data_IF_959779919465
#
_entry.id   IF_959779919465
#
_cell.length_a   1.000
_cell.length_b   1.000
_cell.length_c   1.000
_cell.angle_alpha   90.00
_cell.angle_beta   90.00
_cell.angle_gamma   90.00
#
_symmetry.space_group_name_H-M   'P 1'
#
loop_
_entity.id
_entity.type
_entity.pdbx_description
1 polymer ?
#
# COMPACT_ATOMS: atom_id res chain seq x y z
N UNK A 1 -23.03 6.95 -2.29
CA UNK A 1 -21.86 6.42 -1.44
C UNK A 1 -21.28 7.59 -1.19
N UNK A 2 -20.91 7.60 0.24
CA UNK A 2 -19.53 8.49 0.64
C UNK A 2 -18.66 8.22 0.81
N UNK A 3 -17.54 8.13 0.08
CA UNK A 3 -16.47 7.43 -0.13
C UNK A 3 -15.66 7.66 0.86
N UNK A 4 -15.56 8.70 1.77
CA UNK A 4 -14.54 9.14 2.82
C UNK A 4 -14.70 8.18 4.32
N UNK A 5 -16.13 7.82 4.37
CA UNK A 5 -16.23 6.78 5.46
C UNK A 5 -16.48 4.99 4.95
N UNK A 6 -16.37 4.85 3.80
CA UNK A 6 -16.52 3.56 2.68
C UNK A 6 -15.19 2.75 2.77
N UNK A 7 -14.62 3.57 2.20
CA UNK A 7 -12.98 3.46 2.33
C UNK A 7 -12.23 3.19 3.13
N UNK A 8 -12.38 3.75 4.45
CA UNK A 8 -11.14 3.48 5.50
C UNK A 8 -11.63 2.21 6.19
N UNK A 9 -13.68 2.09 6.66
CA UNK A 9 -14.50 0.81 7.09
C UNK A 9 -13.38 -0.20 6.52
N UNK A 10 -13.54 -0.04 4.93
CA UNK A 10 -13.36 -1.36 3.87
C UNK A 10 -12.31 -1.51 4.36
N UNK A 11 -11.31 -0.86 4.90
CA UNK A 11 -9.67 -0.98 4.69
C UNK A 11 -9.92 -1.93 6.37
N UNK A 12 -10.43 -1.50 7.06
CA UNK A 12 -10.00 -1.97 8.45
C UNK A 12 -10.94 -3.25 8.46
N UNK A 13 -12.40 -3.96 8.04
CA UNK A 13 -12.53 -5.13 7.94
C UNK A 13 -11.60 -5.47 6.94
N UNK A 14 -11.13 -5.37 5.82
CA UNK A 14 -10.13 -6.53 5.41
C UNK A 14 -8.58 -6.86 6.01
N UNK A 15 -8.57 -5.79 6.76
CA UNK A 15 -7.02 -6.17 7.70
C UNK A 15 -7.73 -7.34 8.84
N UNK A 16 -9.01 -6.88 9.39
CA UNK A 16 -9.30 -7.94 10.68
C UNK A 16 -9.84 -9.48 10.26
N UNK A 17 -10.73 -9.35 9.25
CA UNK A 17 -10.94 -10.36 8.17
C UNK A 17 -9.79 -11.10 8.17
N UNK A 18 -8.50 -10.58 7.28
CA UNK A 18 -7.56 -11.36 6.87
C UNK A 18 -6.77 -12.17 7.91
N UNK A 19 -6.33 -11.11 9.14
CA UNK A 19 -5.27 -11.04 9.98
C UNK A 19 -6.26 -12.27 10.94
N UNK A 20 -7.72 -12.50 10.84
CA UNK A 20 -8.15 -13.77 11.79
C UNK A 20 -8.05 -15.01 10.88
N UNK A 21 -8.42 -15.05 9.42
CA UNK A 21 -8.24 -16.34 8.28
C UNK A 21 -6.58 -16.56 8.69
N UNK A 22 -5.47 -15.72 8.68
CA UNK A 22 -4.06 -16.13 8.71
C UNK A 22 -3.91 -16.73 9.98
N UNK A 23 -4.74 -15.99 11.09
CA UNK A 23 -3.98 -16.97 12.50
C UNK A 23 -4.79 -17.60 12.92
N UNK A 24 -5.75 -18.79 12.41
CA UNK A 24 -6.62 -19.47 12.44
C UNK A 24 -5.79 -20.35 11.31
N UNK A 25 -5.58 -20.66 10.17
CA UNK A 25 -4.60 -20.65 9.58
C UNK A 25 -3.08 -21.42 10.00
N UNK A 26 -2.36 -20.41 9.78
CA UNK A 26 -1.33 -20.28 11.20
C UNK A 26 -1.15 -21.20 12.28
N UNK A 27 -2.41 -21.28 13.18
CA UNK A 27 -2.99 -21.89 14.15
C UNK A 27 -2.92 -23.40 13.90
N UNK A 28 -4.11 -24.17 13.22
CA UNK A 28 -4.15 -25.14 12.62
C UNK A 28 -2.84 -25.76 11.61
N UNK A 29 -2.07 -25.39 11.08
CA UNK A 29 -0.79 -25.65 10.90
C UNK A 29 0.13 -26.23 11.79
N UNK A 30 0.20 -25.18 12.62
CA UNK A 30 1.26 -25.48 14.37
C UNK A 30 0.82 -26.56 14.87
N UNK A 31 -0.39 -27.08 14.75
CA UNK A 31 -1.55 -28.21 15.19
C UNK A 31 -1.09 -29.69 14.64
N UNK A 32 -1.03 -29.48 13.46
CA UNK A 32 -0.64 -30.33 12.80
C UNK A 32 0.78 -31.12 12.58
N UNK A 33 1.35 -30.00 12.51
CA UNK A 33 3.12 -29.83 12.26
C UNK A 33 3.87 -29.10 13.26
N UNK A 34 4.19 -29.97 14.68
CA UNK A 34 4.76 -29.32 15.95
C UNK A 34 5.92 -29.11 15.42
N UNK A 35 6.48 -27.96 15.62
CA UNK A 35 8.05 -27.34 15.69
C UNK A 35 8.37 -26.91 14.75
N UNK A 36 7.48 -26.87 13.51
CA UNK A 36 7.90 -26.34 11.95
C UNK A 36 9.19 -26.56 11.38
N UNK A 37 10.04 -27.56 11.50
CA UNK A 37 11.26 -28.37 10.67
C UNK A 37 10.43 -28.79 9.73
N UNK A 38 10.93 -27.95 8.68
CA UNK A 38 10.26 -28.87 7.13
C UNK A 38 11.65 -28.91 6.44
N UNK A 39 11.58 -30.42 5.79
CA UNK A 39 13.11 -30.91 5.06
C UNK A 39 12.78 -29.76 3.98
N UNK A 40 11.83 -29.11 3.31
CA UNK A 40 11.87 -28.27 2.11
C UNK A 40 10.76 -27.42 2.44
N UNK A 41 11.11 -26.31 3.15
CA UNK A 41 10.18 -24.94 3.05
C UNK A 41 9.56 -24.49 2.08
N UNK A 42 9.84 -24.71 1.05
CA UNK A 42 9.52 -24.45 -0.51
C UNK A 42 8.04 -25.15 -0.65
N UNK A 43 8.15 -26.50 -0.12
CA UNK A 43 7.10 -27.63 -0.30
C UNK A 43 6.31 -27.58 0.93
N UNK A 44 6.56 -26.72 1.83
CA UNK A 44 5.81 -27.16 3.45
C UNK A 44 4.86 -27.13 3.65
N UNK A 45 3.44 -26.22 2.73
CA UNK A 45 2.17 -26.09 2.69
C UNK A 45 1.49 -27.69 1.66
N UNK A 46 2.21 -28.01 0.80
CA UNK A 46 1.72 -29.34 0.21
C UNK A 46 2.18 -30.81 0.76
N UNK A 47 3.49 -30.43 1.43
CA UNK A 47 3.51 -31.56 2.30
C UNK A 47 2.52 -31.86 3.34
N UNK A 48 2.40 -30.60 4.39
CA UNK A 48 0.89 -30.69 5.02
C UNK A 48 -0.34 -30.84 4.52
N UNK A 49 -0.63 -30.61 3.29
CA UNK A 49 -1.62 -30.87 2.63
C UNK A 49 -1.67 -32.90 2.06
N UNK A 50 -0.70 -33.34 1.93
CA UNK A 50 -0.92 -34.14 1.94
C UNK A 50 -0.93 -35.60 3.16
N UNK A 51 0.04 -35.18 4.08
CA UNK A 51 -0.18 -35.58 5.53
C UNK A 51 -1.82 -35.41 6.06
N UNK A 52 -2.88 -34.40 5.79
CA UNK A 52 -3.71 -34.10 6.63
C UNK A 52 -4.83 -34.91 5.42
N UNK A 53 -4.69 -34.80 3.81
CA UNK A 53 -5.96 -35.69 3.25
C UNK A 53 -5.20 -36.89 2.30
N UNK A 54 -4.06 -36.94 2.39
CA UNK A 54 -3.37 -37.56 0.67
C UNK A 54 -3.39 -37.05 -0.19
N UNK A 55 -3.07 -38.07 -0.76
CA UNK A 55 -2.65 -37.62 -2.52
C UNK A 55 -4.02 -36.79 -3.22
N UNK A 56 -4.70 -36.96 -2.93
CA UNK A 56 -6.10 -36.64 -3.77
C UNK A 56 -6.34 -34.98 -3.16
N UNK A 57 -6.35 -34.68 -1.69
CA UNK A 57 -6.71 -33.83 -1.37
C UNK A 57 -5.15 -33.07 -1.55
N UNK A 58 -4.33 -33.69 -1.53
CA UNK A 58 -3.04 -32.29 -1.89
C UNK A 58 -2.91 -31.97 -3.91
N UNK A 59 -3.64 -32.83 -4.12
CA UNK A 59 -3.96 -32.37 -5.82
C UNK A 59 -4.87 -31.34 -5.87
N UNK A 60 -5.87 -31.79 -5.33
CA UNK A 60 -6.64 -30.47 -5.37
C UNK A 60 -6.53 -29.41 -4.40
N UNK A 61 -5.46 -28.95 -3.68
CA UNK A 61 -4.76 -27.91 -2.69
C UNK A 61 -3.42 -27.28 -3.76
N UNK A 62 -2.92 -28.16 -4.52
CA UNK A 62 -2.11 -27.58 -5.55
C UNK A 62 -2.95 -26.87 -6.28
N UNK A 63 -4.15 -27.58 -7.09
CA UNK A 63 -4.58 -27.16 -8.07
C UNK A 63 -5.25 -25.99 -7.57
N UNK A 64 -6.04 -25.75 -6.44
CA UNK A 64 -6.27 -24.38 -6.08
C UNK A 64 -5.26 -23.23 -5.72
N UNK A 65 -4.03 -23.56 -5.61
CA UNK A 65 -3.07 -22.98 -5.04
C UNK A 65 -2.17 -22.29 -6.03
N UNK A 66 -2.14 -22.99 -7.14
CA UNK A 66 -1.86 -22.43 -8.47
C UNK A 66 -2.81 -21.18 -9.30
N UNK A 67 -4.15 -21.46 -9.07
CA UNK A 67 -5.41 -20.68 -9.07
C UNK A 67 -5.26 -19.31 -8.93
N UNK A 68 -4.84 -19.39 -7.51
CA UNK A 68 -5.13 -18.48 -6.30
C UNK A 68 -3.73 -17.39 -6.79
N UNK A 69 -2.23 -17.91 -6.51
CA UNK A 69 -1.57 -17.28 -7.11
C UNK A 69 -1.38 -16.49 -8.25
N UNK A 70 -2.34 -16.85 -9.30
CA UNK A 70 -2.03 -16.48 -10.73
C UNK A 70 -3.31 -15.63 -10.45
N UNK A 71 -4.39 -15.62 -9.87
CA UNK A 71 -5.22 -14.41 -9.70
C UNK A 71 -4.86 -13.34 -8.86
N UNK A 72 -4.29 -13.24 -7.55
CA UNK A 72 -2.98 -12.69 -7.28
C UNK A 72 -2.05 -11.62 -7.78
N UNK A 73 -1.55 -12.50 -8.72
CA UNK A 73 -0.49 -11.92 -9.45
C UNK A 73 -0.89 -10.87 -10.65
N UNK A 74 -2.02 -11.16 -11.53
CA UNK A 74 -2.72 -10.38 -11.98
C UNK A 74 -3.17 -8.94 -11.23
N UNK A 75 -3.99 -9.47 -9.97
CA UNK A 75 -4.41 -8.25 -9.07
C UNK A 75 -3.23 -7.21 -8.66
N UNK A 76 -1.93 -7.93 -8.41
CA UNK A 76 -0.73 -7.21 -7.99
C UNK A 76 -0.45 -6.29 -9.00
N UNK A 77 -0.33 -7.12 -10.59
CA UNK A 77 0.40 -6.28 -11.63
C UNK A 77 -0.55 -5.26 -12.14
N UNK A 78 -1.68 -5.41 -11.84
CA UNK A 78 -2.77 -4.38 -12.30
C UNK A 78 -2.19 -3.14 -11.06
N UNK A 79 -2.72 -3.39 -10.29
CA UNK A 79 -2.45 -2.28 -8.92
C UNK A 79 -0.71 -1.39 -8.85
N UNK A 80 0.26 -2.27 -8.82
CA UNK A 80 1.40 -1.55 -9.43
C UNK A 80 1.48 -0.86 -10.41
N UNK A 81 1.24 -1.35 -12.37
CA UNK A 81 1.11 -0.22 -12.74
C UNK A 81 0.16 0.57 -12.76
N UNK A 82 -1.28 0.66 -12.17
CA UNK A 82 -1.72 1.77 -12.07
C UNK A 82 -1.11 3.24 -11.24
N UNK A 83 -0.46 2.42 -9.99
CA UNK A 83 0.29 3.31 -9.25
C UNK A 83 1.50 3.95 -9.65
N UNK A 84 2.26 3.14 -10.43
CA UNK A 84 3.42 3.97 -11.09
C UNK A 84 2.86 5.02 -12.31
N UNK A 85 1.39 4.71 -13.09
CA UNK A 85 0.80 5.89 -13.97
C UNK A 85 0.56 6.24 -13.20
N UNK A 86 -0.17 6.64 -12.21
CA UNK A 86 -0.24 7.86 -11.02
C UNK A 86 0.88 9.09 -11.01
N UNK A 87 1.67 8.15 -9.96
CA UNK A 87 3.11 8.86 -9.76
C UNK A 87 3.88 9.54 -10.91
N UNK A 88 3.27 9.06 -12.17
CA UNK A 88 4.10 9.70 -13.29
C UNK A 88 3.12 10.55 -13.71
N UNK A 89 2.26 10.61 -13.92
CA UNK A 89 0.19 11.43 -14.22
C UNK A 89 1.16 13.05 -13.24
N UNK A 90 1.23 12.77 -11.86
CA UNK A 90 1.29 13.56 -10.56
C UNK A 90 3.08 14.55 -11.20
N UNK A 91 4.14 13.58 -11.61
CA UNK A 91 5.30 13.96 -11.76
C UNK A 91 6.18 13.76 -10.95
N UNK A 92 5.71 13.01 -10.08
CA UNK A 92 6.57 12.43 -8.90
C UNK A 92 7.66 11.27 -10.09
N UNK A 93 7.25 10.75 -11.13
CA UNK A 93 8.27 9.84 -12.17
C UNK A 93 7.94 10.67 -13.09
N UNK A 94 9.19 10.54 -13.72
CA UNK A 94 9.12 10.96 -15.31
C UNK A 94 7.74 10.87 -16.17
N UNK A 95 7.19 11.51 -16.27
CA UNK A 95 5.70 11.31 -17.26
C UNK A 95 5.88 11.38 -18.47
N UNK A 96 7.03 11.19 -19.17
CA UNK A 96 7.44 10.60 -20.65
C UNK A 96 7.28 9.27 -20.44
N UNK A 97 7.61 8.24 -19.19
CA UNK A 97 7.70 7.22 -19.41
C UNK A 97 6.59 6.36 -18.79
N UNK A 98 6.46 6.85 -17.71
CA UNK A 98 5.11 6.67 -16.84
C UNK A 98 3.98 7.19 -16.57
N UNK A 99 3.53 7.95 -17.59
CA UNK A 99 2.51 9.37 -17.42
C UNK A 99 1.99 8.68 -18.68
N UNK A 100 2.51 7.69 -19.55
CA UNK A 100 1.58 7.48 -20.63
C UNK A 100 0.99 6.37 -20.29
N UNK A 101 -0.51 6.71 -21.32
CA UNK A 101 -1.93 5.45 -21.30
C UNK A 101 -1.99 5.22 -22.96
N UNK A 102 -1.87 4.05 -23.60
CA UNK A 102 -2.03 2.94 -24.69
C UNK A 102 -3.78 3.88 -25.30
N UNK A 103 -3.58 4.06 -26.69
CA UNK A 103 -4.78 4.64 -27.15
C UNK A 103 -5.50 3.41 -27.08
N UNK A 104 -4.79 2.21 -27.63
CA UNK A 104 -5.71 1.32 -28.27
C UNK A 104 -5.81 0.08 -26.91
N UNK A 105 -5.70 0.04 -26.01
CA UNK A 105 -5.48 -0.67 -24.85
C UNK A 105 -6.64 0.18 -23.62
N UNK A 106 -6.52 1.48 -23.66
CA UNK A 106 -7.12 2.47 -22.58
C UNK A 106 -5.69 1.78 -21.53
N UNK A 107 -4.65 1.31 -20.83
CA UNK A 107 -4.18 0.98 -19.80
C UNK A 107 -2.45 1.33 -20.31
N UNK A 108 -1.64 1.26 -18.81
CA UNK A 108 -0.60 1.83 -18.98
C UNK A 108 0.45 0.89 -19.21
N UNK A 109 0.34 0.49 -20.11
CA UNK A 109 1.25 -0.90 -21.19
C UNK A 109 2.70 -0.99 -21.08
N UNK A 110 3.51 0.33 -21.08
CA UNK A 110 4.62 0.18 -20.13
C UNK A 110 5.17 0.15 -18.87
N UNK A 111 4.29 0.44 -17.98
CA UNK A 111 4.21 0.45 -16.68
C UNK A 111 4.17 -1.13 -16.50
N UNK A 112 3.10 -1.81 -17.14
CA UNK A 112 2.52 -3.36 -16.97
C UNK A 112 3.90 -3.71 -17.26
N UNK A 113 4.54 -4.06 -18.52
CA UNK A 113 5.34 -4.59 -19.02
C UNK A 113 6.79 -4.50 -17.79
N UNK A 114 7.63 -3.14 -17.79
CA UNK A 114 8.54 -2.82 -16.14
C UNK A 114 7.93 -3.71 -15.07
N UNK A 115 6.79 -3.88 -14.59
CA UNK A 115 6.66 -4.24 -13.48
C UNK A 115 6.91 -5.77 -13.66
N UNK A 116 6.40 -6.23 -15.04
CA UNK A 116 6.37 -7.70 -15.17
C UNK A 116 7.96 -8.07 -15.46
N UNK A 117 8.58 -7.23 -15.87
CA UNK A 117 9.89 -7.69 -16.55
C UNK A 117 10.90 -7.53 -14.88
N UNK A 118 10.23 -6.56 -13.98
CA UNK A 118 10.98 -6.70 -12.60
C UNK A 118 11.04 -8.50 -11.56
N UNK A 119 9.15 -8.74 -11.56
CA UNK A 119 8.22 -10.19 -11.97
C UNK A 119 9.23 -11.05 -12.25
N UNK A 120 9.69 -10.84 -13.42
CA UNK A 120 10.58 -12.08 -14.02
C UNK A 120 11.96 -12.50 -13.45
N UNK A 121 12.80 -11.49 -12.90
CA UNK A 121 13.88 -11.05 -11.77
C UNK A 121 13.58 -12.27 -10.33
N UNK A 122 12.61 -12.36 -10.43
CA UNK A 122 11.90 -12.88 -9.20
C UNK A 122 12.16 -14.77 -9.58
N UNK A 123 12.18 -14.80 -10.58
CA UNK A 123 11.80 -16.28 -10.42
C UNK A 123 13.37 -16.88 -10.30
N UNK A 124 14.18 -16.15 -10.45
CA UNK A 124 15.69 -16.60 -9.71
C UNK A 124 15.77 -16.15 -8.09
N UNK A 125 14.76 -15.93 -7.46
CA UNK A 125 14.68 -16.00 -6.25
C UNK A 125 14.20 -17.17 -5.35
N UNK A 126 14.57 -17.26 -4.28
CA UNK A 126 13.67 -18.49 -3.10
C UNK A 126 12.65 -18.14 -2.61
N UNK A 127 11.73 -18.54 -2.08
CA UNK A 127 10.61 -17.92 -1.52
C UNK A 127 10.88 -17.00 -0.39
N UNK A 128 11.54 -17.29 0.93
CA UNK A 128 11.91 -17.12 1.67
C UNK A 128 12.88 -15.47 1.76
N UNK A 129 13.69 -15.35 0.42
CA UNK A 129 14.38 -14.11 -0.16
C UNK A 129 13.03 -13.24 -0.48
N UNK A 130 11.98 -13.73 -1.59
CA UNK A 130 11.83 -13.21 -2.43
C UNK A 130 10.40 -12.33 -1.03
N UNK A 131 9.86 -13.63 -0.08
CA UNK A 131 9.21 -12.52 0.87
C UNK A 131 9.48 -11.58 2.02
N UNK A 132 10.64 -11.98 2.28
CA UNK A 132 12.16 -11.12 2.79
C UNK A 132 11.92 -9.50 2.49
N UNK A 133 12.08 -9.30 0.74
CA UNK A 133 11.82 -8.38 0.57
C UNK A 133 10.78 -7.67 0.37
N UNK A 134 9.78 -8.54 0.50
CA UNK A 134 8.07 -7.43 0.16
C UNK A 134 8.19 -7.43 1.73
N UNK A 135 8.09 -7.96 2.55
CA UNK A 135 8.19 -7.61 4.11
C UNK A 135 9.03 -6.15 4.11
N UNK A 136 10.40 -6.10 3.47
CA UNK A 136 11.15 -4.84 4.23
C UNK A 136 10.29 -3.64 3.16
N UNK A 137 9.95 -4.10 2.30
CA UNK A 137 9.07 -3.25 1.89
C UNK A 137 7.86 -2.36 2.43
N UNK A 138 7.22 -3.25 2.87
CA UNK A 138 6.05 -3.17 4.34
C UNK A 138 6.30 -2.75 5.29
N UNK A 139 6.69 -3.08 6.04
CA UNK A 139 7.62 -3.47 7.64
C UNK A 139 7.71 -1.16 7.41
N UNK A 140 8.91 -0.83 6.42
CA UNK A 140 9.18 0.21 5.90
C UNK A 140 8.35 1.02 5.73
N UNK A 141 7.83 1.07 4.77
CA UNK A 141 6.30 1.83 4.91
C UNK A 141 5.41 2.26 5.58
N UNK A 142 4.77 0.93 6.29
CA UNK A 142 3.96 1.38 8.22
C UNK A 142 5.02 1.81 8.71
N UNK A 143 6.12 1.12 9.21
CA UNK A 143 6.98 2.98 9.70
C UNK A 143 7.40 3.64 9.54
N UNK A 144 7.18 4.29 8.28
CA UNK A 144 7.12 5.57 7.59
C UNK A 144 5.68 6.17 8.20
N UNK A 145 4.60 5.81 8.11
CA UNK A 145 3.13 6.12 8.35
C UNK A 145 3.21 6.28 9.44
N UNK A 146 3.24 5.48 10.56
CA UNK A 146 3.46 5.17 11.99
C UNK A 146 3.95 6.84 12.35
N UNK A 147 5.37 7.05 12.22
CA UNK A 147 5.95 8.27 11.94
C UNK A 147 5.45 9.43 11.67
N UNK A 148 4.88 9.35 10.67
CA UNK A 148 4.04 10.63 10.36
C UNK A 148 2.63 10.77 11.00
N UNK A 149 2.07 10.09 11.36
CA UNK A 149 0.98 10.14 12.25
C UNK A 149 1.35 10.85 13.86
N UNK A 150 2.49 10.02 14.12
CA UNK A 150 3.44 10.96 15.51
C UNK A 150 3.37 12.65 15.36
N UNK A 151 4.90 12.70 13.85
CA UNK A 151 4.56 14.27 13.65
C UNK A 151 3.30 14.67 13.19
N UNK A 152 2.43 13.99 13.10
CA UNK A 152 1.24 15.18 12.52
C UNK A 152 0.38 15.68 14.01
N UNK A 153 0.67 14.32 15.32
CA UNK A 153 0.39 14.90 16.61
C UNK A 153 0.47 15.81 16.68
N UNK A 154 1.97 16.13 17.01
CA UNK A 154 2.40 16.56 17.68
C UNK A 154 2.53 18.25 17.39
N UNK A 155 2.60 18.64 15.72
CA UNK A 155 2.74 19.22 15.05
C UNK A 155 0.84 20.06 14.92
N UNK A 156 -0.27 19.47 15.54
CA UNK A 156 -1.87 19.82 15.21
C UNK A 156 -2.15 19.27 16.68
N UNK A 157 -1.68 19.69 17.35
CA UNK A 157 -2.41 19.14 19.00
C UNK A 157 -3.65 19.56 19.61
N UNK A 158 -4.39 20.69 18.47
CA UNK A 158 -5.57 21.14 19.45
C UNK A 158 -7.00 20.07 19.48
N UNK A 159 -7.12 18.87 18.48
CA UNK A 159 -8.27 18.43 18.69
C UNK A 159 -8.11 16.76 18.29
N UNK A 160 -7.09 16.11 18.36
CA UNK A 160 -6.79 14.82 18.24
C UNK A 160 -6.35 13.64 19.66
N UNK A 161 -7.08 12.27 19.40
CA UNK A 161 -6.81 11.66 20.79
C UNK A 161 -5.39 11.20 20.46
N UNK A 162 -4.79 11.33 21.80
CA UNK A 162 -3.25 11.07 22.06
C UNK A 162 -2.99 9.37 21.55
N UNK A 163 -4.47 8.44 22.19
CA UNK A 163 -4.33 6.97 21.93
C UNK A 163 -4.19 6.95 20.36
N UNK A 164 -5.21 7.55 19.83
CA UNK A 164 -5.08 7.01 18.09
C UNK A 164 -3.59 7.53 17.53
N UNK A 165 -3.58 8.90 17.94
CA UNK A 165 -2.13 9.47 16.62
C UNK A 165 -0.35 9.21 17.65
N UNK A 166 -0.19 8.75 18.79
CA UNK A 166 0.61 8.96 19.28
C UNK A 166 0.74 7.48 19.80
N UNK A 167 0.18 6.52 20.57
CA UNK A 167 0.22 5.41 21.16
C UNK A 167 0.11 4.60 20.51
N UNK A 168 -0.49 4.55 19.52
CA UNK A 168 -0.97 3.46 18.69
C UNK A 168 0.33 3.50 17.69
N UNK A 169 0.52 4.25 16.67
CA UNK A 169 1.12 4.71 15.90
C UNK A 169 2.68 4.36 16.23
N UNK A 170 2.90 4.65 17.54
CA UNK A 170 4.48 4.51 18.44
C UNK A 170 4.69 3.03 18.49
N UNK A 171 3.47 2.21 19.29
CA UNK A 171 3.35 0.67 19.31
C UNK A 171 4.06 0.53 17.75
N UNK A 172 3.20 0.77 16.92
CA UNK A 172 2.88 0.20 15.38
C UNK A 172 4.74 0.20 14.98
N UNK A 173 5.09 1.10 15.16
CA UNK A 173 6.59 1.75 14.91
C UNK A 173 7.47 0.73 15.15
N UNK A 174 7.36 0.29 16.46
CA UNK A 174 8.61 -0.51 17.61
C UNK A 174 8.41 -1.49 16.90
N UNK A 175 6.98 -2.26 16.89
CA UNK A 175 6.81 -3.59 16.10
C UNK A 175 7.21 -3.86 14.64
N UNK A 176 6.89 -2.98 14.13
CA UNK A 176 7.42 -2.82 13.13
C UNK A 176 9.15 -2.85 12.66
N UNK A 177 9.31 -1.84 13.25
CA UNK A 177 10.97 -1.66 13.35
C UNK A 177 11.79 -3.48 13.99
N UNK A 178 11.13 -3.57 15.11
CA UNK A 178 11.66 -4.86 15.95
C UNK A 178 11.66 -5.65 14.80
N UNK A 179 10.52 -6.18 13.96
CA UNK A 179 10.10 -6.78 12.74
C UNK A 179 11.10 -6.89 11.32
N UNK A 180 11.68 -5.73 11.20
CA UNK A 180 13.07 -5.31 10.47
C UNK A 180 14.03 -5.99 10.49
N UNK A 181 14.48 -5.88 12.16
CA UNK A 181 15.53 -6.79 12.06
C UNK A 181 15.73 -8.43 11.90
N UNK A 182 14.22 -8.84 11.85
CA UNK A 182 14.37 -10.22 11.81
C UNK A 182 14.34 -10.86 10.25
N UNK A 183 14.35 -9.97 9.47
CA UNK A 183 14.73 -9.94 7.79
C UNK A 183 15.95 -10.71 7.55
N UNK A 184 15.78 -11.31 6.55
CA UNK A 184 17.16 -12.13 5.99
C UNK A 184 18.00 -10.71 5.73
N UNK A 185 19.32 -10.61 5.94
CA UNK A 185 20.47 -9.77 5.62
C UNK A 185 20.70 -9.09 4.33
N UNK A 186 20.44 -10.21 3.40
CA UNK A 186 19.84 -9.58 1.82
C UNK A 186 19.07 -9.19 1.58
N UNK A 187 18.16 -9.16 1.94
CA UNK A 187 17.26 -8.50 2.24
C UNK A 187 16.74 -7.28 2.44
N UNK A 188 17.98 -6.68 3.72
CA UNK A 188 18.08 -5.39 4.65
C UNK A 188 19.32 -4.86 3.23
N UNK A 189 20.02 -5.52 2.94
CA UNK A 189 20.73 -4.79 2.23
C UNK A 189 20.29 -4.10 1.10
N UNK A 190 19.51 -4.99 0.08
CA UNK A 190 19.13 -4.59 -0.96
C UNK A 190 17.79 -3.56 -0.60
N UNK A 191 17.37 -4.47 0.21
CA UNK A 191 16.04 -3.30 0.42
C UNK A 191 16.63 -1.89 0.73
N UNK A 192 17.75 -1.72 2.00
CA UNK A 192 18.48 -0.57 2.23
C UNK A 192 18.80 0.32 1.23
N UNK A 193 19.90 -0.15 0.21
CA UNK A 193 20.36 -0.21 -0.95
C UNK A 193 19.42 1.05 -2.31
N UNK A 194 17.94 0.08 -1.84
CA UNK A 194 16.87 0.79 -3.03
C UNK A 194 16.68 1.64 -2.16
N UNK A 195 16.36 1.19 -0.85
CA UNK A 195 15.08 2.83 -0.07
C UNK A 195 16.50 3.93 -0.35
N UNK A 196 17.66 4.17 -0.03
CA UNK A 196 18.26 4.89 0.30
C UNK A 196 18.49 5.78 -1.76
N UNK A 197 18.44 5.05 -2.55
CA UNK A 197 18.50 5.69 -3.99
C UNK A 197 16.94 6.51 -3.81
N UNK A 198 15.70 5.73 -3.23
CA UNK A 198 14.22 6.42 -3.28
C UNK A 198 14.73 7.71 -2.65
N UNK A 199 15.33 8.15 -1.36
CA UNK A 199 15.42 8.69 -0.83
C UNK A 199 16.28 9.59 -1.18
N UNK A 200 17.08 9.54 -1.89
CA UNK A 200 18.18 10.57 -2.99
C UNK A 200 17.31 11.17 -4.01
N UNK A 201 16.56 10.10 -4.94
CA UNK A 201 15.56 10.51 -5.83
C UNK A 201 14.60 11.81 -5.46
N UNK A 202 14.07 11.44 -4.29
CA UNK A 202 13.45 12.60 -3.55
C UNK A 202 13.79 13.55 -3.42
N UNK A 203 14.87 13.43 -2.35
CA UNK A 203 16.17 14.83 -2.10
C UNK A 203 16.46 15.59 -3.46
N UNK A 204 16.64 15.00 -4.15
CA UNK A 204 16.89 15.71 -5.39
C UNK A 204 15.64 16.00 -6.34
N UNK A 205 14.34 15.84 -5.95
CA UNK A 205 13.23 15.81 -6.82
C UNK A 205 12.70 17.44 -5.96
N UNK A 206 12.75 17.26 -4.72
CA UNK A 206 12.38 18.68 -3.84
C UNK A 206 13.62 19.36 -3.46
N UNK A 207 14.61 19.26 -4.43
CA UNK A 207 15.38 20.03 -4.07
C UNK A 207 16.27 20.10 -2.28
N UNK A 208 15.73 19.02 -2.19
CA UNK A 208 16.64 18.93 -0.01
C UNK A 208 15.66 19.41 0.35
N UNK A 209 14.11 19.12 0.10
CA UNK A 209 13.02 19.38 0.73
C UNK A 209 12.64 20.35 1.16
N UNK A 210 13.02 21.76 0.14
CA UNK A 210 12.70 22.96 0.09
C UNK A 210 11.34 23.43 -0.68
N UNK A 211 11.47 22.39 -1.87
CA UNK A 211 9.62 22.43 -2.57
C UNK A 211 9.00 21.75 -1.84
N UNK A 212 7.73 21.49 -1.97
CA UNK A 212 6.68 20.87 -1.44
C UNK A 212 6.13 19.82 -2.55
N UNK A 213 6.34 18.30 -2.63
CA UNK A 213 6.32 17.95 -3.56
C UNK A 213 4.77 17.80 -4.36
N UNK A 214 5.58 17.06 -5.63
CA UNK A 214 4.29 17.52 -6.48
C UNK A 214 2.83 17.08 -7.02
N UNK A 215 2.31 16.32 -5.55
CA UNK A 215 0.93 15.69 -5.41
C UNK A 215 0.40 17.06 -4.57
N UNK A 216 1.17 17.44 -3.50
CA UNK A 216 0.54 18.66 -2.89
C UNK A 216 0.17 20.25 -3.12
N UNK A 217 0.78 20.43 -4.32
CA UNK A 217 0.77 21.34 -4.93
C UNK A 217 -0.67 20.89 -6.11
N UNK A 218 -0.78 19.92 -6.75
CA UNK A 218 -2.14 19.64 -7.37
C UNK A 218 -3.18 19.79 -6.33
N UNK A 219 -3.28 19.14 -5.36
CA UNK A 219 -4.39 19.39 -4.16
C UNK A 219 -5.00 20.69 -4.01
N UNK A 220 -3.75 21.63 -3.91
CA UNK A 220 -4.53 23.23 -3.27
C UNK A 220 -5.12 23.45 -4.58
N UNK A 221 -4.50 23.14 -5.81
CA UNK A 221 -5.13 23.74 -7.22
C UNK A 221 -6.62 23.28 -7.11
N UNK A 222 -6.76 21.95 -6.51
CA UNK A 222 -8.17 21.20 -6.68
C UNK A 222 -9.69 21.96 -5.46
N UNK A 223 -8.88 22.11 -4.81
CA UNK A 223 -9.96 23.26 -3.75
C UNK A 223 -11.33 23.93 -4.58
N UNK A 224 -12.17 23.30 -5.01
CA UNK A 224 -13.25 24.22 -5.64
C UNK A 224 -13.59 25.45 -5.29
N UNK A 225 -13.89 26.38 -6.21
CA UNK A 225 -14.41 27.35 -5.88
C UNK A 225 -16.15 27.40 -5.46
N UNK A 226 -16.13 26.73 -4.93
CA UNK A 226 -17.42 26.15 -4.55
C UNK A 226 -17.94 27.33 -3.26
N UNK A 227 -16.53 27.75 -2.44
CA UNK A 227 -17.27 28.23 -1.41
C UNK A 227 -17.11 29.57 -2.00
N UNK A 228 -16.93 30.20 -3.30
CA UNK A 228 -16.62 32.07 -3.95
C UNK A 228 -17.96 31.99 -4.17
N UNK A 229 -18.64 30.67 -5.04
CA UNK A 229 -19.89 30.53 -5.55
C UNK A 229 -21.12 30.18 -4.44
N UNK A 230 -20.85 29.72 -3.40
CA UNK A 230 -22.26 29.83 -2.11
C UNK A 230 -22.28 30.96 -2.00
N UNK A 231 -20.36 31.79 -1.29
CA UNK A 231 -20.55 32.99 -0.96
C UNK A 231 -21.53 33.87 -1.88
N UNK A 232 -21.05 34.17 -3.27
CA UNK A 232 -21.77 34.73 -4.28
C UNK A 232 -23.33 34.54 -4.34
N UNK A 233 -24.07 33.51 -4.33
CA UNK A 233 -24.95 32.95 -4.30
C UNK A 233 -25.71 33.64 -2.88
N UNK A 234 -25.01 33.36 -1.85
CA UNK A 234 -26.01 34.05 -0.84
C UNK A 234 -26.06 35.91 -0.81
N UNK A 235 -24.97 36.19 -1.43
CA UNK A 235 -25.30 37.57 -1.19
C UNK A 235 -26.03 38.18 -2.50
N UNK A 236 -26.34 37.54 -3.51
CA UNK A 236 -27.20 37.69 -4.16
C UNK A 236 -28.78 37.70 -4.29
N UNK A 237 -28.84 36.21 -3.15
CA UNK A 237 -30.10 35.90 -2.50
C UNK A 237 -30.74 37.42 -1.89
N UNK A 238 -29.36 37.56 -0.49
CA UNK A 238 -29.43 38.49 0.70
C UNK A 238 -30.32 40.01 0.27
N UNK A 239 -29.28 40.47 -1.27
CA UNK A 239 -29.89 41.57 -2.15
C UNK A 239 -31.09 41.66 -2.87
N UNK A 240 -31.83 40.59 -3.51
CA UNK A 240 -32.82 39.97 -3.52
C UNK A 240 -33.85 40.50 -2.56
N UNK A 241 -33.62 39.75 -1.64
CA UNK A 241 -34.21 39.97 -0.27
C UNK A 241 -34.69 41.41 0.10
N UNK A 242 -33.72 42.11 0.21
CA UNK A 242 -33.56 43.41 0.47
C UNK A 242 -34.25 44.47 -0.49
N UNK A 243 -34.20 43.84 -1.97
CA UNK A 243 -34.66 44.75 -2.48
C UNK A 243 -36.29 44.50 -2.97
N UNK A 244 -36.76 43.53 -2.73
CA UNK A 244 -38.05 43.61 -2.67
C UNK A 244 -39.21 43.65 -1.26
N UNK A 245 -38.18 44.00 -0.28
CA UNK A 245 -38.46 44.33 1.05
C UNK A 245 -39.05 46.05 0.77
N UNK A 246 -38.91 46.76 0.15
CA UNK A 246 -38.61 48.15 -0.21
C UNK A 246 -39.89 48.62 -1.18
N UNK A 247 -40.52 47.34 -1.65
CA UNK A 247 -41.77 47.56 -2.26
C UNK A 247 -43.06 47.44 -1.54
#
# INVERSE_FOLDING_TARGET
>A
MNPGRTIPRAIMWTVVIGGAVFLIVAYAAQLVHPGGDFRNPDSAAFDMAKLIGGRLFSAVFLAGLVVTQFASGIAAQASVSRLLYAMGRDTVLPRRIFGRVSERFRTPVLNILLSGAVGLVGIGLDIQTSTSFINFGAFTAFTTVNLCLIVLYFRNRQSRSALAYLVAPAIGALVDGWLLTKLDSDALTIGGIWLSCGVLYLAWLTRMFRRQPPEMALVEHHTPADGGMIAARKQDVLRNAAESGRQ
#
